data_IF_794968179771
#
_entry.id   IF_794968179771
#
_cell.length_a   1.000
_cell.length_b   1.000
_cell.length_c   1.000
_cell.angle_alpha   90.00
_cell.angle_beta   90.00
_cell.angle_gamma   90.00
#
_symmetry.space_group_name_H-M   'P 1'
#
loop_
_entity.id
_entity.type
_entity.pdbx_description
1 polymer ?
#
# COMPACT_ATOMS: atom_id res chain seq x y z
N UNK A 1 -0.25 -0.30 17.29
CA UNK A 1 -1.61 -1.08 18.12
C UNK A 1 -2.84 -2.08 17.62
N UNK A 2 -2.96 -2.71 17.62
CA UNK A 2 -3.76 -4.08 17.50
C UNK A 2 -5.30 -3.38 18.21
N UNK A 3 -6.10 -3.40 17.11
CA UNK A 3 -7.58 -3.27 18.11
C UNK A 3 -7.99 -4.56 19.00
N UNK A 4 -8.66 -4.66 19.76
CA UNK A 4 -9.27 -5.23 20.70
C UNK A 4 -10.14 -5.44 21.24
N UNK A 5 -11.29 -4.02 20.98
CA UNK A 5 -12.70 -4.70 21.02
C UNK A 5 -13.41 -4.37 20.22
N UNK A 6 -14.45 -4.78 19.48
CA UNK A 6 -15.73 -4.16 19.03
C UNK A 6 -15.64 -2.53 17.64
N UNK A 7 -15.22 -1.56 18.96
CA UNK A 7 -15.36 -0.26 18.52
C UNK A 7 -14.00 -0.22 17.61
N UNK A 8 -12.73 -0.26 18.75
CA UNK A 8 -11.66 -0.29 17.75
C UNK A 8 -11.36 -1.36 16.63
N UNK A 9 -11.83 -1.99 16.30
CA UNK A 9 -11.94 -2.91 14.98
C UNK A 9 -12.72 -1.84 14.07
N UNK A 10 -14.01 -1.58 14.19
CA UNK A 10 -14.53 -0.42 13.28
C UNK A 10 -13.96 0.47 13.28
N UNK A 11 -13.27 1.16 13.96
CA UNK A 11 -12.11 1.84 13.65
C UNK A 11 -11.05 1.72 12.87
N UNK A 12 -10.36 0.40 13.15
CA UNK A 12 -9.48 -0.20 12.37
C UNK A 12 -10.11 -0.41 10.78
N UNK A 13 -11.04 -0.67 10.81
CA UNK A 13 -11.50 -1.20 8.97
C UNK A 13 -11.99 0.28 8.32
N UNK A 14 -12.43 1.46 9.40
CA UNK A 14 -12.66 2.89 8.70
C UNK A 14 -10.90 3.07 8.30
N UNK A 15 -10.41 3.10 9.14
CA UNK A 15 -8.62 3.30 9.00
C UNK A 15 -7.86 2.52 7.79
N UNK A 16 -7.78 1.40 7.25
CA UNK A 16 -7.59 0.41 6.43
C UNK A 16 -8.39 0.62 5.11
N UNK A 17 -9.81 1.04 5.32
CA UNK A 17 -10.23 2.11 3.96
C UNK A 17 -9.58 3.28 3.40
N UNK A 18 -9.42 3.77 4.52
CA UNK A 18 -8.85 5.21 4.17
C UNK A 18 -7.60 4.92 3.59
N UNK A 19 -6.55 4.14 4.61
CA UNK A 19 -4.78 3.80 3.74
C UNK A 19 -5.32 3.36 2.38
N UNK A 20 -6.19 3.02 2.18
CA UNK A 20 -6.29 1.60 1.24
C UNK A 20 -6.35 2.90 -0.23
N UNK A 21 -7.43 3.41 -0.01
CA UNK A 21 -7.73 4.97 -1.17
C UNK A 21 -6.38 5.71 -0.82
N UNK A 22 -5.90 6.08 -0.06
CA UNK A 22 -4.86 7.14 0.09
C UNK A 22 -3.80 6.61 -0.28
N UNK A 23 -3.69 5.75 -0.32
CA UNK A 23 -2.07 5.58 -0.11
C UNK A 23 -2.10 4.80 -1.64
N UNK A 24 -2.73 4.14 -2.28
CA UNK A 24 -2.98 3.68 -3.84
C UNK A 24 -2.61 5.26 -4.64
N UNK A 25 -3.68 5.95 -4.24
CA UNK A 25 -3.79 7.43 -4.92
C UNK A 25 -2.44 8.36 -4.74
N UNK A 26 -1.81 8.49 -3.72
CA UNK A 26 -0.57 9.15 -4.03
C UNK A 26 0.62 8.47 -4.37
N UNK A 27 0.99 6.90 -4.04
CA UNK A 27 1.72 6.23 -4.21
C UNK A 27 1.95 6.05 -5.94
N UNK A 28 0.67 5.15 -6.49
CA UNK A 28 0.64 4.76 -7.70
C UNK A 28 -0.34 5.42 -8.59
N UNK A 29 -0.99 6.26 -7.94
CA UNK A 29 -2.06 7.68 -8.98
C UNK A 29 -0.98 8.74 -9.61
N UNK A 30 -0.08 9.21 -8.53
CA UNK A 30 0.69 10.36 -8.55
C UNK A 30 2.18 9.75 -8.50
N UNK A 31 2.66 9.41 -7.72
CA UNK A 31 4.39 8.95 -7.64
C UNK A 31 4.90 8.27 -8.67
N UNK A 32 4.27 6.73 -9.17
CA UNK A 32 4.18 6.10 -9.81
C UNK A 32 4.13 6.87 -11.20
N UNK A 33 2.92 7.69 -11.74
CA UNK A 33 3.04 8.20 -13.11
C UNK A 33 4.45 9.47 -13.15
N UNK A 34 4.35 10.16 -12.30
CA UNK A 34 5.77 11.02 -12.40
C UNK A 34 6.97 10.74 -12.76
N UNK A 35 6.93 9.46 -11.88
CA UNK A 35 8.63 8.63 -12.76
C UNK A 35 8.35 7.72 -13.57
N UNK A 36 6.87 7.31 -14.12
CA UNK A 36 7.11 6.97 -15.70
C UNK A 36 7.21 8.08 -16.08
N UNK A 37 6.99 9.18 -16.30
CA UNK A 37 7.03 10.30 -17.37
C UNK A 37 8.71 10.75 -17.14
N UNK A 38 9.27 10.98 -15.88
CA UNK A 38 10.69 11.35 -15.73
C UNK A 38 11.38 10.47 -16.02
N UNK A 39 11.20 8.91 -16.54
CA UNK A 39 12.52 8.03 -16.38
C UNK A 39 12.06 7.21 -17.73
N UNK A 40 10.55 7.09 -18.47
CA UNK A 40 10.17 6.67 -19.96
C UNK A 40 9.94 5.27 -19.52
N UNK A 41 10.71 4.89 -18.17
CA UNK A 41 10.34 3.31 -17.75
C UNK A 41 9.59 2.82 -16.68
N UNK A 42 8.44 2.23 -16.88
CA UNK A 42 7.81 1.25 -16.16
C UNK A 42 8.37 0.31 -15.53
N UNK A 43 9.08 -0.41 -15.84
CA UNK A 43 9.83 -0.83 -14.36
C UNK A 43 10.56 0.08 -13.08
N UNK A 44 11.20 1.02 -13.87
CA UNK A 44 11.89 1.89 -12.73
C UNK A 44 10.61 2.88 -11.62
N UNK A 45 9.56 3.14 -12.63
CA UNK A 45 8.35 3.51 -11.97
C UNK A 45 8.05 2.83 -10.81
N UNK A 46 7.61 1.79 -11.11
CA UNK A 46 7.13 0.82 -9.61
C UNK A 46 7.80 0.77 -9.20
N UNK A 47 9.95 0.31 -9.65
CA UNK A 47 10.63 -0.16 -8.39
C UNK A 47 10.35 1.06 -7.39
N UNK A 48 10.93 2.41 -7.97
CA UNK A 48 11.22 3.75 -6.99
C UNK A 48 9.92 4.15 -6.10
N UNK A 49 8.73 3.58 -6.66
CA UNK A 49 7.54 4.41 -5.86
C UNK A 49 7.57 3.23 -4.84
N UNK A 50 7.55 2.69 -4.94
CA UNK A 50 7.55 1.09 -3.81
C UNK A 50 8.88 0.99 -2.97
N UNK A 51 9.85 1.43 -3.15
CA UNK A 51 10.76 1.79 -2.15
C UNK A 51 10.29 3.13 -1.30
N UNK A 52 9.45 3.92 -2.22
CA UNK A 52 9.25 5.17 -1.66
C UNK A 52 8.48 5.02 -0.14
N UNK A 53 7.52 3.99 -0.74
CA UNK A 53 6.23 3.57 0.05
C UNK A 53 6.84 2.82 1.15
N UNK A 54 7.83 1.70 1.13
CA UNK A 54 8.45 1.05 2.04
C UNK A 54 9.39 1.92 3.00
N UNK A 55 9.60 2.86 2.45
CA UNK A 55 10.55 3.05 3.63
C UNK A 55 9.72 4.26 4.38
N UNK A 56 8.66 4.86 3.84
CA UNK A 56 8.15 5.65 4.53
C UNK A 56 7.03 4.64 5.72
N UNK A 57 6.97 3.49 5.43
CA UNK A 57 7.00 2.44 6.73
C UNK A 57 7.75 2.10 7.69
N UNK A 58 9.07 2.87 7.69
CA UNK A 58 10.20 2.94 8.29
C UNK A 58 10.31 2.19 10.05
N UNK A 59 9.06 3.03 10.14
CA UNK A 59 8.64 3.07 11.81
C UNK A 59 8.04 1.33 12.05
N UNK A 60 8.18 0.61 11.55
CA UNK A 60 7.52 -0.64 11.26
C UNK A 60 8.48 -2.01 11.71
N UNK A 61 9.76 -0.96 11.65
CA UNK A 61 10.95 -2.24 11.33
C UNK A 61 11.46 -2.76 10.22
N UNK A 62 12.94 -2.72 10.18
CA UNK A 62 13.12 -3.36 8.60
C UNK A 62 12.80 -4.99 8.19
N UNK A 63 12.48 -5.55 8.59
CA UNK A 63 11.67 -6.46 7.69
C UNK A 63 10.20 -5.95 7.21
N UNK A 64 9.18 -5.33 8.02
CA UNK A 64 8.55 -5.16 7.43
C UNK A 64 8.49 -3.95 6.76
N UNK A 65 9.47 -3.59 6.32
CA UNK A 65 10.11 -2.23 5.70
C UNK A 65 9.68 -3.40 4.50
N UNK A 66 10.56 -3.96 4.42
CA UNK A 66 11.20 -5.12 3.13
C UNK A 66 9.66 -5.73 2.64
N UNK A 67 9.12 -6.58 3.04
CA UNK A 67 8.11 -7.05 2.63
C UNK A 67 7.04 -5.75 2.01
N UNK A 68 6.66 -4.90 2.71
CA UNK A 68 5.59 -3.44 2.05
C UNK A 68 6.23 -3.37 1.23
N UNK A 69 7.32 -3.07 0.92
CA UNK A 69 8.14 -2.87 -0.57
C UNK A 69 7.94 -3.38 -1.72
N UNK A 70 8.16 -5.33 -1.27
CA UNK A 70 7.24 -6.26 -2.42
C UNK A 70 5.92 -5.95 -2.57
N UNK A 71 5.04 -5.86 -1.58
CA UNK A 71 4.12 -5.17 -1.59
C UNK A 71 3.66 -4.04 -2.41
N UNK A 72 4.18 -3.29 -1.72
CA UNK A 72 4.52 -1.95 -2.37
C UNK A 72 4.84 -1.72 -4.33
N UNK A 73 5.78 -2.58 -4.74
CA UNK A 73 5.45 -3.12 -6.08
C UNK A 73 4.74 -4.01 -7.23
N UNK A 74 4.57 -5.09 -5.89
CA UNK A 74 3.10 -5.56 -6.97
C UNK A 74 2.04 -5.03 -7.16
N UNK A 75 1.40 -3.44 -5.88
CA UNK A 75 0.25 -3.11 -6.28
C UNK A 75 0.60 -2.08 -7.46
N UNK A 76 1.79 -1.58 -7.37
CA UNK A 76 1.84 -0.44 -8.46
C UNK A 76 2.19 -1.13 -10.13
N UNK A 77 2.75 -2.72 -10.18
CA UNK A 77 2.50 -3.28 -11.36
C UNK A 77 0.98 -4.15 -11.28
N UNK A 78 0.49 -4.08 -10.21
CA UNK A 78 -0.94 -4.04 -10.89
C UNK A 78 -1.86 -3.38 -11.27
N UNK A 79 -1.64 -1.90 -10.92
CA UNK A 79 -2.25 -0.63 -11.34
C UNK A 79 -1.83 -0.34 -12.72
N UNK A 80 -0.51 -0.74 -13.21
CA UNK A 80 -0.07 -0.57 -14.38
C UNK A 80 -1.21 -1.89 -15.64
N UNK A 81 -1.17 -3.06 -14.81
CA UNK A 81 -1.69 -4.01 -15.83
C UNK A 81 -3.55 -3.52 -15.89
N UNK A 82 -4.13 -3.21 -14.88
CA UNK A 82 -5.27 -2.87 -15.10
C UNK A 82 -6.03 -1.25 -15.05
N UNK A 83 -4.89 -0.86 -15.28
CA UNK A 83 -4.60 1.24 -15.66
C UNK A 83 -5.74 1.21 -15.21
N UNK A 84 -5.91 1.23 -13.32
CA UNK A 84 -7.09 1.01 -12.62
C UNK A 84 -6.87 0.77 -11.29
N UNK A 85 -6.52 1.88 -10.43
CA UNK A 85 -6.45 2.11 -8.97
C UNK A 85 -7.16 1.33 -8.18
N UNK A 86 -8.48 1.25 -8.75
CA UNK A 86 -10.07 0.54 -7.79
C UNK A 86 -9.18 -1.52 -7.23
N UNK A 87 -8.55 -2.15 -7.96
CA UNK A 87 -8.50 -3.00 -7.46
C UNK A 87 -7.23 -3.07 -6.47
N UNK A 88 -6.20 -2.08 -6.76
CA UNK A 88 -5.47 -2.48 -5.49
C UNK A 88 -6.04 -1.50 -4.41
N UNK A 89 -6.96 -0.62 -4.26
CA UNK A 89 -7.60 -0.01 -3.32
C UNK A 89 -8.25 -0.85 -2.58
N UNK A 90 -8.78 -1.94 -2.95
CA UNK A 90 -9.79 -2.49 -2.43
C UNK A 90 -8.21 -3.97 -1.89
N UNK A 91 -7.68 -4.70 -2.62
CA UNK A 91 -6.54 -5.05 -2.25
C UNK A 91 -6.02 -4.92 -1.06
N UNK A 92 -5.48 -3.44 -1.09
CA UNK A 92 -4.21 -3.20 0.15
C UNK A 92 -5.76 -2.59 1.40
N UNK A 93 -6.59 -2.27 1.36
CA UNK A 93 -7.65 -1.97 2.40
C UNK A 93 -7.96 -3.20 2.90
N UNK A 94 -8.19 -4.68 1.98
CA UNK A 94 -8.72 -5.77 2.85
C UNK A 94 -7.16 -6.73 3.40
N UNK A 95 -5.53 -6.23 2.43
CA UNK A 95 -4.66 -7.12 3.39
C UNK A 95 -4.13 -6.33 4.95
N UNK A 96 -4.73 -4.90 5.06
CA UNK A 96 -4.68 -3.98 6.49
C UNK A 96 -5.89 -4.41 7.16
N UNK A 97 -6.54 -4.77 6.71
CA UNK A 97 -8.02 -5.58 7.74
C UNK A 97 -7.53 -6.47 8.28
N UNK A 98 -6.93 -7.45 7.11
CA UNK A 98 -6.84 -9.19 7.86
C UNK A 98 -5.64 -9.02 8.49
N UNK A 99 -4.40 -8.17 8.03
CA UNK A 99 -3.32 -7.96 9.25
C UNK A 99 -3.77 -7.93 10.67
N UNK A 100 -4.79 -6.30 10.44
CA UNK A 100 -4.76 -5.96 12.02
C UNK A 100 -5.96 -6.61 12.97
N UNK A 101 -6.73 -7.67 12.01
CA UNK A 101 -7.56 -8.25 13.00
C UNK A 101 -7.10 -9.45 13.38
N UNK A 102 -6.07 -10.50 12.41
CA UNK A 102 -5.86 -11.88 12.32
C UNK A 102 -4.52 -11.40 13.60
N UNK A 103 -3.40 -10.93 13.04
CA UNK A 103 -2.16 -10.60 13.56
C UNK A 103 -2.04 -10.44 15.40
N UNK A 104 -3.13 -10.86 15.80
CA UNK A 104 -3.76 -10.81 17.35
C UNK A 104 -3.08 -12.60 18.01
N UNK A 105 -3.07 -13.23 16.74
CA UNK A 105 -2.22 -14.56 16.71
C UNK A 105 -0.98 -14.54 17.83
#
# INVERSE_FOLDING_TARGET
MLPRGPAEIAAWIALSLTAGFCEETIFRGYLQRQFLALTGSAPLAVLIQGVIFGVAHGYQGLRNVITITVFGMLFGALALWRSSLKPGMVLHAWTDIFSGIFARR
#
